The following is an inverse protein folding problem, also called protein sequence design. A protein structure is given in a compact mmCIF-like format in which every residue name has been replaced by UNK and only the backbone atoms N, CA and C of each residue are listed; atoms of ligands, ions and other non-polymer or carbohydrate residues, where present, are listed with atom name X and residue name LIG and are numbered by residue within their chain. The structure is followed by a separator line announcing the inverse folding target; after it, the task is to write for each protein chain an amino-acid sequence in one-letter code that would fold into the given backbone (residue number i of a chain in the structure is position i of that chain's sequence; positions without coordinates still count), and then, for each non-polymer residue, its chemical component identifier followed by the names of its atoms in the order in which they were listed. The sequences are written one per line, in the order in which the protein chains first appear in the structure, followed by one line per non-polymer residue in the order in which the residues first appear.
data_IF_847272991380
#
_entry.id   IF_847272991380
#
_cell.length_a   1.000
_cell.length_b   1.000
_cell.length_c   1.000
_cell.angle_alpha   90.00
_cell.angle_beta   90.00
_cell.angle_gamma   90.00
#
_symmetry.space_group_name_H-M   'P 1'
#
loop_
_entity.id
_entity.type
_entity.pdbx_description
1 polymer ?
#
# COMPACT_ATOMS: atom_id res chain seq x y z
N UNK A 1 59.27 20.18 -4.56
CA UNK A 1 59.31 19.32 -3.02
C UNK A 1 57.21 19.57 -3.23
N UNK A 2 56.83 18.32 -2.93
CA UNK A 2 55.86 17.67 -2.88
C UNK A 2 54.57 18.49 -2.59
N UNK A 3 53.37 18.85 -3.86
CA UNK A 3 52.19 17.83 -3.70
C UNK A 3 51.29 18.08 -3.02
N UNK A 4 50.15 18.71 -3.30
CA UNK A 4 48.79 19.23 -2.77
C UNK A 4 47.92 17.95 -2.99
N UNK A 5 47.12 17.63 -2.32
CA UNK A 5 46.53 16.64 -2.38
C UNK A 5 44.81 17.04 -2.66
N UNK A 6 44.27 15.63 -3.83
CA UNK A 6 43.51 15.21 -3.68
C UNK A 6 42.29 15.77 -3.22
N UNK A 7 41.38 16.17 -4.03
CA UNK A 7 39.59 16.16 -3.78
C UNK A 7 38.99 15.98 -4.86
N UNK A 8 37.35 15.44 -4.66
CA UNK A 8 37.01 15.00 -5.74
C UNK A 8 36.72 13.51 -6.64
N UNK A 9 36.70 12.27 -5.21
CA UNK A 9 35.83 11.35 -5.83
C UNK A 9 34.72 10.97 -4.47
N UNK A 10 33.27 11.73 -4.90
CA UNK A 10 32.02 11.09 -4.12
C UNK A 10 30.90 11.68 -5.42
N UNK A 11 31.04 10.86 -6.68
CA UNK A 11 29.47 11.14 -7.09
C UNK A 11 29.20 10.11 -8.08
N UNK A 12 29.57 8.94 -7.65
CA UNK A 12 29.71 7.95 -8.41
C UNK A 12 28.70 6.78 -7.32
N UNK A 13 27.74 7.49 -6.15
CA UNK A 13 27.19 6.16 -5.46
C UNK A 13 25.31 6.65 -5.63
N UNK A 14 25.13 7.87 -6.66
CA UNK A 14 23.76 8.21 -6.84
C UNK A 14 22.90 7.30 -7.95
N UNK A 15 23.84 6.89 -8.91
CA UNK A 15 23.50 6.03 -10.21
C UNK A 15 23.13 4.49 -9.82
N UNK A 16 23.74 3.72 -8.75
CA UNK A 16 23.46 2.42 -8.94
C UNK A 16 22.26 2.18 -7.80
N UNK A 17 21.77 3.27 -7.15
CA UNK A 17 20.58 3.39 -6.58
C UNK A 17 19.29 3.45 -7.51
N UNK A 18 19.65 4.01 -8.70
CA UNK A 18 18.78 4.06 -9.79
C UNK A 18 18.03 2.90 -10.55
N UNK A 19 19.65 2.50 -10.48
CA UNK A 19 19.61 0.98 -11.23
C UNK A 19 18.82 -0.52 -11.20
N UNK A 20 18.78 -0.34 -9.50
CA UNK A 20 17.43 -1.84 -8.86
C UNK A 20 16.32 -1.38 -9.53
N UNK A 21 15.97 -2.02 -10.50
CA UNK A 21 14.54 -1.70 -10.79
C UNK A 21 13.61 -2.30 -9.60
N UNK A 22 12.88 -1.45 -8.94
CA UNK A 22 12.70 -1.66 -7.25
C UNK A 22 11.54 -3.18 -6.94
N UNK A 23 11.98 -3.40 -6.00
CA UNK A 23 11.41 -5.36 -6.12
C UNK A 23 9.83 -5.01 -6.03
N UNK A 24 9.28 -4.12 -5.67
CA UNK A 24 7.74 -3.70 -5.90
C UNK A 24 7.01 -4.06 -7.59
N UNK A 25 8.47 -3.53 -8.39
CA UNK A 25 7.97 -3.73 -9.80
C UNK A 25 7.95 -5.13 -10.36
N UNK A 26 8.88 -5.78 -9.68
CA UNK A 26 8.57 -7.83 -9.66
C UNK A 26 8.21 -8.64 -9.35
N UNK A 27 7.27 -7.92 -8.10
CA UNK A 27 5.90 -8.45 -7.64
C UNK A 27 4.76 -8.62 -7.57
N UNK A 28 4.52 -7.17 -7.53
CA UNK A 28 3.21 -5.91 -7.48
C UNK A 28 2.31 -6.81 -8.83
N UNK A 29 2.92 -7.23 -9.95
CA UNK A 29 1.89 -7.59 -11.29
C UNK A 29 1.11 -8.97 -10.85
N UNK A 30 1.83 -10.19 -10.51
CA UNK A 30 1.39 -11.17 -10.04
C UNK A 30 1.18 -11.26 -9.10
N UNK A 31 1.26 -10.26 -7.86
CA UNK A 31 0.72 -9.99 -6.58
C UNK A 31 -0.94 -9.87 -7.02
N UNK A 32 -1.19 -8.68 -7.94
CA UNK A 32 -2.47 -8.46 -8.64
C UNK A 32 -3.11 -9.37 -8.89
N UNK A 33 -2.49 -9.84 -9.93
CA UNK A 33 -3.05 -10.58 -10.64
C UNK A 33 -3.75 -12.46 -9.85
N UNK A 34 -2.63 -12.89 -8.83
CA UNK A 34 -3.05 -13.25 -7.80
C UNK A 34 -4.33 -13.10 -7.07
N UNK A 35 -4.07 -12.06 -6.22
CA UNK A 35 -5.31 -11.90 -5.38
C UNK A 35 -6.50 -11.71 -6.52
N UNK A 36 -7.04 -11.13 -7.86
CA UNK A 36 -7.57 -11.61 -8.39
C UNK A 36 -8.31 -12.93 -9.46
N UNK A 37 -7.85 -13.66 -8.89
CA UNK A 37 -7.72 -15.12 -9.00
C UNK A 37 -7.15 -16.03 -9.59
N UNK A 38 -5.71 -15.43 -10.23
CA UNK A 38 -4.38 -16.16 -10.70
C UNK A 38 -3.78 -16.62 -9.97
N UNK A 39 -4.01 -17.85 -9.13
CA UNK A 39 -2.83 -18.63 -8.39
C UNK A 39 -1.63 -18.57 -8.86
N UNK A 40 -1.67 -18.97 -10.05
CA UNK A 40 -0.01 -19.02 -10.66
C UNK A 40 0.60 -17.83 -10.52
N UNK A 41 0.10 -16.85 -10.73
CA UNK A 41 0.72 -15.88 -10.82
C UNK A 41 1.35 -15.46 -9.28
N UNK A 42 0.02 -15.61 -8.72
CA UNK A 42 -0.23 -15.60 -6.46
C UNK A 42 1.48 -16.48 -6.37
N UNK A 43 1.73 -17.61 -6.50
CA UNK A 43 2.55 -18.58 -6.71
C UNK A 43 4.35 -18.22 -6.91
N UNK A 44 4.25 -17.81 -7.88
CA UNK A 44 5.62 -17.26 -8.47
C UNK A 44 5.71 -15.92 -8.06
N UNK A 45 4.72 -15.23 -7.37
CA UNK A 45 5.16 -13.77 -6.78
C UNK A 45 5.75 -13.96 -5.19
N UNK A 46 5.25 -14.74 -4.44
CA UNK A 46 5.00 -15.49 -3.05
C UNK A 46 6.46 -16.38 -3.37
N UNK A 47 6.66 -16.79 -4.17
CA UNK A 47 8.26 -17.70 -3.94
C UNK A 47 9.40 -16.39 -4.79
N UNK A 48 9.54 -15.87 -5.17
CA UNK A 48 9.98 -14.57 -5.53
C UNK A 48 10.55 -13.73 -4.25
N UNK A 49 9.34 -13.51 -3.19
CA UNK A 49 9.84 -12.96 -2.41
C UNK A 49 9.92 -13.89 -0.97
N UNK A 50 10.30 -15.02 -1.17
CA UNK A 50 10.58 -15.99 0.03
C UNK A 50 11.84 -16.49 -0.88
N UNK A 51 12.28 -16.53 -1.71
CA UNK A 51 13.69 -16.65 -2.57
C UNK A 51 14.88 -15.09 -2.40
N UNK A 52 13.61 -14.01 -2.15
CA UNK A 52 15.09 -12.65 -1.65
C UNK A 52 14.81 -12.89 -0.34
N UNK A 53 14.01 -13.22 0.42
CA UNK A 53 14.59 -13.13 2.62
C UNK A 53 15.13 -14.11 3.15
N UNK A 54 15.46 -15.40 1.72
CA UNK A 54 16.24 -16.50 1.89
C UNK A 54 17.65 -15.49 2.05
N UNK A 55 17.84 -14.67 1.25
CA UNK A 55 18.77 -14.53 0.90
C UNK A 55 19.27 -13.15 1.23
N UNK A 56 18.44 -12.69 2.20
CA UNK A 56 18.22 -11.05 2.33
C UNK A 56 16.95 -10.99 3.53
N UNK A 57 17.25 -11.51 5.00
CA UNK A 57 16.07 -11.57 6.01
C UNK A 57 15.32 -10.16 6.02
N UNK A 58 16.14 -9.17 6.02
CA UNK A 58 15.62 -7.90 6.66
C UNK A 58 15.37 -7.31 5.02
N UNK A 59 14.93 -7.49 4.18
CA UNK A 59 14.77 -7.08 3.09
C UNK A 59 13.26 -6.12 2.55
N UNK A 60 13.28 -5.45 3.42
CA UNK A 60 12.27 -4.44 3.64
C UNK A 60 10.91 -4.00 2.48
N UNK A 61 11.23 -4.65 1.58
CA UNK A 61 9.48 -4.66 0.58
C UNK A 61 9.48 -5.79 0.05
N UNK A 62 10.61 -6.69 0.60
CA UNK A 62 9.98 -8.06 0.24
C UNK A 62 9.08 -8.39 1.54
N UNK A 63 9.28 -7.89 2.38
CA UNK A 63 8.79 -7.83 4.15
C UNK A 63 6.93 -7.95 4.20
N UNK A 64 7.44 -6.58 3.45
CA UNK A 64 5.80 -5.75 3.38
C UNK A 64 5.07 -6.47 2.15
N UNK A 65 5.74 -7.34 1.11
CA UNK A 65 4.43 -8.00 0.03
C UNK A 65 4.48 -9.35 0.88
N UNK A 66 5.12 -10.09 1.44
CA UNK A 66 4.57 -11.48 2.62
C UNK A 66 3.96 -11.10 3.05
N UNK A 67 3.89 -9.93 3.86
CA UNK A 67 2.76 -9.67 4.90
C UNK A 67 1.56 -9.46 4.23
N UNK A 68 1.23 -8.97 3.36
CA UNK A 68 0.38 -8.49 2.15
C UNK A 68 -0.40 -9.98 1.42
N UNK A 69 0.58 -10.73 1.48
CA UNK A 69 0.37 -12.58 0.77
C UNK A 69 0.15 -13.13 1.96
N UNK A 70 0.28 -13.18 2.94
CA UNK A 70 0.09 -13.48 3.84
C UNK A 70 -1.73 -12.99 5.25
N UNK A 71 -2.04 -12.30 4.70
CA UNK A 71 -3.10 -11.13 5.81
C UNK A 71 -4.43 -11.59 4.56
N UNK A 72 -3.79 -11.50 2.92
CA UNK A 72 -4.80 -11.99 2.03
C UNK A 72 -4.93 -14.00 2.06
N UNK A 73 -4.23 -14.78 2.40
CA UNK A 73 -4.56 -16.15 2.46
C UNK A 73 -5.12 -16.41 3.66
N UNK A 74 -4.93 -15.57 4.76
CA UNK A 74 -5.47 -15.51 6.11
C UNK A 74 -6.91 -15.51 5.77
N UNK A 75 -7.68 -14.38 4.81
CA UNK A 75 -9.06 -14.10 4.69
C UNK A 75 -9.25 -15.42 4.04
N UNK A 76 -8.96 -16.03 3.30
CA UNK A 76 -9.09 -17.37 2.49
C UNK A 76 -9.39 -18.32 3.31
N UNK A 77 -8.37 -18.47 4.26
CA UNK A 77 -8.55 -19.40 5.03
C UNK A 77 -9.97 -19.28 6.67
N UNK A 78 -9.99 -17.86 6.71
CA UNK A 78 -11.28 -17.95 7.48
C UNK A 78 -12.69 -18.05 6.41
N UNK A 79 -12.44 -18.04 5.40
CA UNK A 79 -13.34 -17.92 4.42
C UNK A 79 -13.97 -20.00 4.57
N UNK A 80 -12.92 -20.42 4.50
CA UNK A 80 -12.85 -22.16 4.86
C UNK A 80 -13.40 -22.54 5.68
N UNK A 81 -13.41 -21.80 7.38
CA UNK A 81 -13.72 -22.16 8.33
C UNK A 81 -12.28 -22.56 9.09
N UNK A 82 -10.81 -22.39 8.21
CA UNK A 82 -10.26 -22.81 9.22
C UNK A 82 -8.94 -21.60 10.20
N UNK A 83 -10.11 -21.50 11.53
CA UNK A 83 -9.53 -20.23 12.38
C UNK A 83 -8.04 -20.46 12.58
N UNK A 84 -7.58 -21.53 12.79
CA UNK A 84 -6.28 -21.78 13.36
C UNK A 84 -5.18 -21.42 12.00
N UNK A 85 -5.26 -21.88 10.91
CA UNK A 85 -4.20 -21.06 9.75
C UNK A 85 -4.56 -19.37 9.77
N UNK A 86 -5.61 -19.37 9.51
CA UNK A 86 -6.43 -17.90 9.18
C UNK A 86 -5.33 -16.81 10.42
N UNK A 87 -5.95 -17.11 12.04
CA UNK A 87 -5.13 -16.32 12.77
C UNK A 87 -3.22 -16.63 12.56
N UNK A 88 -2.81 -17.61 12.45
CA UNK A 88 -1.61 -17.55 12.44
C UNK A 88 -1.53 -16.54 11.24
N UNK A 89 -1.52 -17.15 9.62
CA UNK A 89 -1.12 -15.94 9.30
C UNK A 89 -1.61 -14.43 8.92
N UNK A 90 -2.43 -14.21 9.77
CA UNK A 90 -2.66 -12.88 9.92
C UNK A 90 -2.22 -12.72 10.84
N UNK A 91 -1.34 -12.86 11.85
CA UNK A 91 -0.77 -12.53 12.57
C UNK A 91 0.83 -12.10 12.52
N UNK A 92 1.20 -13.14 11.58
CA UNK A 92 2.84 -13.28 10.53
C UNK A 92 2.93 -11.81 9.77
N UNK A 93 2.09 -11.57 9.09
CA UNK A 93 1.49 -11.04 7.99
C UNK A 93 1.34 -9.57 8.19
N UNK A 94 0.94 -9.30 9.65
CA UNK A 94 1.49 -7.84 10.47
C UNK A 94 2.65 -7.46 11.14
N UNK A 95 3.19 -8.43 11.29
CA UNK A 95 4.40 -8.62 11.70
C UNK A 95 5.46 -8.13 10.46
N UNK A 96 5.75 -8.45 9.42
CA UNK A 96 6.33 -8.50 8.50
C UNK A 96 6.05 -6.84 8.02
N UNK A 97 5.11 -6.56 7.75
CA UNK A 97 4.81 -5.47 7.60
C UNK A 97 5.13 -4.30 8.80
N UNK A 98 5.28 -4.57 10.03
CA UNK A 98 5.81 -3.91 11.04
C UNK A 98 7.46 -3.59 10.90
N UNK A 99 7.74 -4.92 11.09
CA UNK A 99 8.99 -5.01 10.40
C UNK A 99 9.58 -4.37 9.76
N UNK A 100 8.87 -4.63 8.08
CA UNK A 100 9.37 -3.79 6.75
C UNK A 100 9.18 -2.18 7.36
N UNK A 101 8.51 -1.89 7.91
CA UNK A 101 8.56 -0.31 8.23
C UNK A 101 9.60 0.19 9.40
N UNK A 102 9.56 -0.56 10.04
CA UNK A 102 10.55 -0.19 10.92
C UNK A 102 12.12 -0.64 10.82
N UNK A 103 12.52 -1.38 9.24
CA UNK A 103 13.89 -1.41 8.90
C UNK A 103 13.69 0.19 7.87
N UNK A 104 12.47 0.27 7.12
CA UNK A 104 12.62 1.48 6.08
C UNK A 104 11.20 2.22 6.14
N UNK A 105 11.56 3.10 7.44
CA UNK A 105 10.04 3.83 7.74
C UNK A 105 9.91 4.95 7.00
N UNK A 106 10.87 5.70 6.13
CA UNK A 106 10.79 6.93 4.77
C UNK A 106 10.47 6.12 3.91
N UNK A 107 10.39 4.82 2.99
CA UNK A 107 10.14 4.46 2.15
C UNK A 107 8.77 3.94 1.36
N UNK A 108 8.61 5.11 0.61
CA UNK A 108 7.38 5.03 0.16
C UNK A 108 6.86 3.37 -1.20
N UNK A 109 7.93 2.76 -1.43
CA UNK A 109 8.02 1.21 -1.83
C UNK A 109 7.50 0.47 -0.43
N UNK A 110 7.57 0.74 1.01
CA UNK A 110 7.22 -0.28 2.04
C UNK A 110 5.93 0.39 2.52
N UNK A 111 5.86 1.76 2.28
CA UNK A 111 4.10 2.01 2.72
C UNK A 111 3.52 2.51 2.05
N UNK A 112 3.20 2.32 0.69
CA UNK A 112 2.35 1.81 -0.27
C UNK A 112 1.75 0.12 -0.22
N UNK A 113 2.50 -0.69 -0.32
CA UNK A 113 1.64 -2.13 -0.23
C UNK A 113 1.10 -2.32 1.20
N UNK A 114 1.71 -1.60 2.21
CA UNK A 114 1.51 -2.04 3.55
C UNK A 114 0.06 -1.73 3.89
N UNK A 115 -0.36 -0.13 3.21
CA UNK A 115 -1.52 0.74 3.37
C UNK A 115 -2.52 0.13 2.39
N UNK A 116 -2.37 -0.30 1.50
CA UNK A 116 -3.21 -1.19 0.56
C UNK A 116 -3.20 -2.98 0.57
N UNK A 117 -2.67 -2.81 1.06
CA UNK A 117 -3.30 -4.40 2.61
C UNK A 117 -4.22 -4.30 3.48
N UNK A 118 -3.69 -3.26 4.34
CA UNK A 118 -4.22 -2.82 5.83
C UNK A 118 -5.65 -2.31 5.34
N UNK A 119 -6.02 -1.38 4.41
CA UNK A 119 -7.36 -1.42 4.49
C UNK A 119 -8.36 -2.29 4.32
N UNK A 120 -7.78 -3.07 2.90
CA UNK A 120 -9.47 -4.04 2.54
C UNK A 120 -9.05 -5.30 4.03
N UNK A 121 -8.13 -5.18 4.77
CA UNK A 121 -8.13 -6.14 5.78
C UNK A 121 -8.76 -5.47 7.09
N UNK A 122 -9.02 -4.03 6.94
CA UNK A 122 -9.79 -3.47 8.43
C UNK A 122 -10.95 -3.43 7.66
N UNK A 123 -11.62 -3.78 6.33
CA UNK A 123 -13.08 -3.35 5.93
C UNK A 123 -13.16 -4.79 6.19
N UNK A 124 -12.51 -5.86 6.20
CA UNK A 124 -13.02 -7.58 6.44
C UNK A 124 -13.00 -7.97 7.92
N UNK A 125 -12.45 -7.57 8.49
CA UNK A 125 -12.45 -7.18 9.91
C UNK A 125 -13.30 -6.42 10.54
N UNK A 126 -14.08 -5.30 10.41
CA UNK A 126 -14.87 -4.42 11.13
C UNK A 126 -16.27 -4.94 11.61
N UNK A 127 -16.36 -5.87 10.69
CA UNK A 127 -18.24 -6.34 11.39
C UNK A 127 -17.60 -7.48 12.99
N UNK A 128 -16.70 -8.30 12.81
CA UNK A 128 -16.20 -9.37 14.20
C UNK A 128 -15.27 -8.16 15.06
N UNK A 129 -14.67 -7.35 14.64
CA UNK A 129 -13.32 -6.24 15.49
C UNK A 129 -13.67 -5.14 15.18
N UNK A 130 -14.14 -4.41 15.65
CA UNK A 130 -14.61 -2.79 15.70
C UNK A 130 -13.03 -2.27 15.49
N UNK A 131 -12.52 -2.58 16.95
CA UNK A 131 -11.52 -1.89 17.43
C UNK A 131 -10.19 -2.21 16.45
N UNK A 132 -10.22 -3.45 16.28
CA UNK A 132 -8.72 -3.59 15.14
C UNK A 132 -8.92 -2.82 13.78
N UNK A 133 -9.73 -3.07 13.43
CA UNK A 133 -10.54 -2.27 12.01
C UNK A 133 -9.73 -1.01 12.22
N UNK A 134 -9.95 -0.13 13.28
CA UNK A 134 -9.59 0.88 13.29
C UNK A 134 -8.26 1.24 13.60
N UNK A 135 -7.69 0.22 14.46
CA UNK A 135 -6.48 0.60 14.30
C UNK A 135 -5.84 0.20 12.96
N UNK A 136 -6.05 -1.03 12.01
CA UNK A 136 -5.79 -1.03 10.63
C UNK A 136 -6.32 0.15 10.25
N UNK A 137 -7.40 0.68 10.14
CA UNK A 137 -7.36 1.13 8.88
C UNK A 137 -6.47 3.02 9.15
N UNK A 138 -6.02 3.37 11.08
CA UNK A 138 -5.02 4.41 11.11
C UNK A 138 -4.12 4.57 10.58
N UNK A 139 -3.33 3.18 10.47
CA UNK A 139 -1.87 2.52 10.22
C UNK A 139 -2.09 2.92 8.50
N UNK A 140 -2.74 2.15 8.07
CA UNK A 140 -3.17 2.57 6.58
C UNK A 140 -3.17 4.13 5.84
N UNK A 141 -4.13 4.69 6.51
CA UNK A 141 -4.35 6.06 6.45
C UNK A 141 -3.05 6.86 7.23
N UNK A 142 -1.92 6.88 7.74
CA UNK A 142 -0.85 7.18 8.32
C UNK A 142 -0.05 6.67 7.46
N UNK A 143 0.32 5.70 6.92
CA UNK A 143 1.20 5.40 5.52
C UNK A 143 0.71 6.45 4.32
N UNK A 144 -0.73 6.73 3.66
CA UNK A 144 -0.92 7.06 3.04
C UNK A 144 -0.99 8.62 3.03
N UNK A 145 -0.98 9.52 4.05
CA UNK A 145 -0.54 10.75 4.50
C UNK A 145 0.58 10.62 3.93
N UNK A 146 1.63 10.14 4.66
CA UNK A 146 3.25 9.89 4.20
C UNK A 146 3.41 9.61 2.67
N UNK A 147 2.82 9.02 1.99
CA UNK A 147 3.09 8.81 0.58
C UNK A 147 2.27 9.88 0.17
N UNK A 148 1.50 10.64 0.30
CA UNK A 148 1.25 11.50 -0.14
C UNK A 148 1.60 13.07 0.32
N UNK A 149 2.45 13.02 1.30
CA UNK A 149 3.67 14.57 1.55
C UNK A 149 4.50 13.99 0.91
N UNK A 150 5.20 12.80 0.52
CA UNK A 150 6.89 12.68 -0.09
C UNK A 150 6.36 12.56 -1.52
N UNK A 151 5.12 12.53 -1.92
CA UNK A 151 4.59 12.53 -3.59
C UNK A 151 4.42 13.90 -3.99
N UNK A 152 4.46 15.06 -3.22
CA UNK A 152 4.40 16.69 -3.14
C UNK A 152 5.47 16.83 -4.01
N UNK A 153 6.41 16.67 -4.42
CA UNK A 153 7.09 17.12 -5.61
C UNK A 153 7.52 17.04 -6.97
N UNK A 154 6.38 15.72 -6.90
CA UNK A 154 5.84 15.41 -8.04
C UNK A 154 4.62 15.10 -8.54
N UNK A 155 3.90 15.52 -7.87
CA UNK A 155 2.34 15.36 -7.60
C UNK A 155 1.48 15.53 -8.94
N UNK A 156 1.36 16.27 -9.63
CA UNK A 156 1.17 17.04 -10.97
C UNK A 156 2.10 15.93 -12.13
N UNK A 157 2.73 14.98 -11.50
CA UNK A 157 3.52 14.06 -12.40
C UNK A 157 2.93 12.64 -12.48
N UNK A 158 2.42 12.65 -11.30
CA UNK A 158 1.65 11.55 -11.33
C UNK A 158 1.06 10.53 -12.28
N UNK A 159 0.42 9.76 -12.56
CA UNK A 159 -0.81 9.03 -13.13
C UNK A 159 -1.68 9.51 -12.62
N UNK A 160 -2.87 9.66 -13.23
CA UNK A 160 -4.09 9.54 -12.80
C UNK A 160 -4.84 8.82 -11.51
N UNK A 161 -4.22 7.30 -12.02
CA UNK A 161 -4.34 6.09 -11.49
C UNK A 161 -3.71 6.54 -9.93
N UNK A 162 -2.57 6.89 -9.81
CA UNK A 162 -1.55 7.43 -8.53
C UNK A 162 -2.24 8.28 -7.93
N UNK A 163 -2.82 9.20 -8.22
CA UNK A 163 -2.94 10.04 -7.33
C UNK A 163 -4.87 9.90 -7.09
N UNK A 164 -5.89 8.94 -7.71
CA UNK A 164 -6.69 8.63 -7.49
C UNK A 164 -6.91 7.47 -6.35
N UNK A 165 -5.63 6.88 -6.36
CA UNK A 165 -5.99 5.75 -5.33
C UNK A 165 -5.13 6.47 -4.13
N UNK A 166 -4.27 7.32 -4.19
CA UNK A 166 -3.78 7.78 -2.60
C UNK A 166 -4.89 8.46 -2.22
N UNK A 167 -5.93 9.22 -2.39
CA UNK A 167 -6.88 10.33 -2.29
C UNK A 167 -8.23 9.63 -1.79
N UNK A 168 -8.01 8.41 -2.71
CA UNK A 168 -10.00 7.36 -2.48
C UNK A 168 -9.36 6.78 -1.68
N UNK A 169 -8.19 6.31 -1.04
CA UNK A 169 -7.68 5.94 0.21
C UNK A 169 -7.76 6.47 1.63
N UNK A 170 -7.48 7.85 1.51
CA UNK A 170 -7.51 8.42 2.59
C UNK A 170 -8.65 8.91 2.26
N UNK A 171 -9.57 9.51 1.39
CA UNK A 171 -11.55 9.66 2.03
C UNK A 171 -12.16 8.48 2.41
N UNK A 172 -11.82 6.97 1.94
CA UNK A 172 -12.25 6.11 2.66
C UNK A 172 -11.90 5.63 3.62
N UNK A 173 -10.94 5.72 4.49
CA UNK A 173 -10.20 5.38 5.28
C UNK A 173 -10.72 7.06 6.48
N UNK A 174 -10.68 7.69 6.03
CA UNK A 174 -11.38 8.92 7.16
C UNK A 174 -12.53 8.41 7.30
N UNK A 175 -13.50 7.60 6.48
CA UNK A 175 -15.00 8.08 6.44
C UNK A 175 -14.96 6.46 7.27
N UNK A 176 -14.44 5.68 7.05
CA UNK A 176 -14.24 4.44 8.12
C UNK A 176 -14.28 4.89 9.85
N UNK A 177 -13.29 5.79 9.62
CA UNK A 177 -12.93 6.48 11.08
C UNK A 177 -14.06 7.36 11.73
N UNK A 178 -14.82 7.58 10.67
CA UNK A 178 -16.07 8.80 11.27
C UNK A 178 -15.63 9.82 10.83
N UNK A 179 -14.17 10.39 10.55
CA UNK A 179 -13.53 11.96 10.72
C UNK A 179 -14.47 12.07 9.19
N UNK A 180 -15.59 12.77 9.14
CA UNK A 180 -15.77 12.71 7.81
C UNK A 180 -15.36 14.24 7.30
N UNK A 181 -14.94 15.09 8.03
CA UNK A 181 -14.79 16.50 7.77
C UNK A 181 -13.33 15.94 6.73
N UNK A 182 -11.99 15.76 7.45
CA UNK A 182 -11.05 14.84 6.96
C UNK A 182 -11.45 14.36 5.42
N UNK A 183 -12.31 13.28 5.60
CA UNK A 183 -12.52 12.53 4.24
C UNK A 183 -13.21 13.57 3.42
N UNK A 184 -14.49 14.64 3.59
CA UNK A 184 -14.16 15.65 2.28
C UNK A 184 -13.51 16.31 2.00
N UNK A 185 -12.32 16.81 2.20
CA UNK A 185 -11.18 17.26 1.79
C UNK A 185 -10.49 16.37 1.10
N UNK A 186 -10.25 15.55 1.08
CA UNK A 186 -9.87 14.59 0.29
C UNK A 186 -10.56 14.19 -1.43
N UNK A 187 -11.75 13.87 -0.89
CA UNK A 187 -13.27 13.52 -1.99
C UNK A 187 -13.18 15.42 -2.84
N UNK A 188 -13.29 16.11 -2.18
CA UNK A 188 -13.16 18.19 -2.67
C UNK A 188 -11.96 18.10 -3.74
N UNK A 189 -10.52 17.50 -3.45
CA UNK A 189 -9.07 17.08 -3.97
C UNK A 189 -9.68 16.42 -5.13
N UNK A 190 -9.71 15.13 -4.89
CA UNK A 190 -10.54 13.95 -5.90
C UNK A 190 -11.47 14.75 -7.45
N UNK A 191 -12.28 15.64 -7.03
CA UNK A 191 -12.95 16.46 -7.81
C UNK A 191 -12.25 17.93 -8.29
N UNK A 192 -11.94 18.06 -8.03
CA UNK A 192 -10.37 18.95 -8.08
C UNK A 192 -9.39 18.99 -9.39
N UNK A 193 -8.76 18.05 -8.66
CA UNK A 193 -7.25 17.49 -9.25
C UNK A 193 -8.03 16.55 -10.19
N UNK A 194 -8.45 15.76 -10.38
CA UNK A 194 -8.84 14.48 -11.32
C UNK A 194 -10.20 14.62 -12.40
N UNK A 195 -10.55 15.93 -12.62
CA UNK A 195 -11.60 16.24 -13.54
C UNK A 195 -12.00 15.58 -14.54
N UNK A 196 -13.34 15.22 -14.75
CA UNK A 196 -13.75 14.19 -15.83
C UNK A 196 -13.41 12.81 -15.76
N UNK A 197 -12.68 11.97 -14.64
CA UNK A 197 -12.22 10.83 -14.80
C UNK A 197 -13.17 9.51 -13.79
N UNK A 198 -13.22 8.61 -13.59
CA UNK A 198 -14.05 8.23 -12.63
C UNK A 198 -13.74 8.13 -11.17
N UNK A 199 -12.80 8.50 -10.58
CA UNK A 199 -11.88 9.23 -9.55
C UNK A 199 -12.79 10.35 -8.77
N UNK A 200 -13.23 11.15 -9.96
CA UNK A 200 -13.97 12.20 -9.75
C UNK A 200 -15.38 12.56 -9.56
N UNK A 201 -15.88 11.23 -10.57
CA UNK A 201 -17.75 10.65 -10.69
C UNK A 201 -17.59 10.01 -9.18
N UNK A 202 -16.93 9.40 -8.41
CA UNK A 202 -16.98 8.69 -7.46
C UNK A 202 -16.77 9.41 -6.33
N UNK A 203 -15.97 10.17 -6.18
CA UNK A 203 -15.62 11.56 -5.26
C UNK A 203 -16.94 12.07 -4.74
N UNK A 204 -17.62 12.55 -6.05
CA UNK A 204 -18.66 13.21 -5.71
C UNK A 204 -19.92 13.15 -5.25
N UNK A 205 -20.12 11.78 -5.93
CA UNK A 205 -21.35 11.00 -5.73
C UNK A 205 -20.74 10.03 -3.95
N UNK A 206 -19.94 10.49 -3.58
CA UNK A 206 -20.03 10.17 -2.19
C UNK A 206 -19.50 11.37 -1.16
N UNK A 207 -19.23 12.27 -1.76
CA UNK A 207 -19.66 13.64 -0.77
C UNK A 207 -20.79 13.98 -0.77
N UNK A 208 -21.94 13.91 -1.95
CA UNK A 208 -23.42 14.09 -1.51
C UNK A 208 -23.97 12.63 -0.74
N UNK A 209 -23.16 11.79 -0.54
CA UNK A 209 -24.16 10.77 -0.12
C UNK A 209 -23.05 9.96 0.56
N UNK A 210 -22.54 10.31 1.70
CA UNK A 210 -21.68 9.30 2.65
C UNK A 210 -21.65 7.62 2.70
N UNK A 211 -22.76 7.30 2.41
CA UNK A 211 -23.39 6.15 2.59
C UNK A 211 -23.58 5.08 1.70
N UNK A 212 -22.93 6.20 0.22
CA UNK A 212 -23.45 5.42 -1.53
C UNK A 212 -22.39 4.23 -1.34
N UNK A 213 -22.36 2.83 -1.47
CA UNK A 213 -21.55 1.93 -1.78
C UNK A 213 -20.99 2.03 -3.35
N UNK A 214 -20.30 2.69 -3.16
CA UNK A 214 -19.27 3.39 -4.28
C UNK A 214 -17.96 3.24 -4.15
N UNK A 215 -17.31 2.16 -4.90
CA UNK A 215 -15.51 2.38 -4.61
C UNK A 215 -14.94 3.86 -4.81
N UNK A 216 -14.17 4.43 -4.06
CA UNK A 216 -12.71 5.47 -4.04
C UNK A 216 -11.88 5.18 -4.81
N UNK A 217 -11.15 3.86 -4.35
CA UNK A 217 -9.99 3.11 -4.62
C UNK A 217 -10.14 1.68 -5.92
N UNK A 218 -8.90 1.57 -6.23
CA UNK A 218 -9.43 0.29 -7.65
C UNK A 218 -9.73 0.78 -8.64
N UNK A 219 -10.38 2.01 -9.22
CA UNK A 219 -10.26 2.36 -9.79
C UNK A 219 -9.99 2.25 -11.10
N UNK A 220 -9.34 1.39 -12.41
CA UNK A 220 -8.38 0.99 -13.53
C UNK A 220 -7.55 0.40 -13.11
N UNK A 221 -7.40 -0.51 -12.08
CA UNK A 221 -6.45 -1.91 -11.51
C UNK A 221 -6.80 -2.88 -12.95
N UNK A 222 -7.83 -2.78 -13.85
CA UNK A 222 -8.24 -3.90 -14.14
C UNK A 222 -8.93 -3.43 -15.59
#
# INVERSE_FOLDING_TARGET
MRRAVLLLVVFATSLAALAQQRFDFKVREDMFAGMDGDNEAFDRAMKLIDDTLAKQPDHAEALVWRGDGRVFMAGQAFQRGDIAAGRKLYTEGLADMERAVALAPNDIAVRVPRASGLLPTARAVRRADRAEADRLTRTAVDDFEFVLQASQPFWNKMSEHGQGEVLGALADGWLQLGDVAKANAYLDRMTAELPGTPYAKNAAARRSDPLAKISLTCLGCH
#
